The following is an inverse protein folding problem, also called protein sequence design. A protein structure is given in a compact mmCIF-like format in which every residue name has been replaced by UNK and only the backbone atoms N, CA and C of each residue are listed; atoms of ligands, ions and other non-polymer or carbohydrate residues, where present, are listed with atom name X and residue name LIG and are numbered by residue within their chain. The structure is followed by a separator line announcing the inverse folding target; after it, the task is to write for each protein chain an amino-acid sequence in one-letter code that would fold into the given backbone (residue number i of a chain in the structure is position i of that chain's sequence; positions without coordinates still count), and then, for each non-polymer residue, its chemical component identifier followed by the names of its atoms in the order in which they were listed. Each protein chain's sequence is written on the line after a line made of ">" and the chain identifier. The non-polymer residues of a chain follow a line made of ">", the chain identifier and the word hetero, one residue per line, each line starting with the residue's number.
data_IF_600782793312
#
_entry.id   IF_600782793312
#
_cell.length_a   1.000
_cell.length_b   1.000
_cell.length_c   1.000
_cell.angle_alpha   90.00
_cell.angle_beta   90.00
_cell.angle_gamma   90.00
#
_symmetry.space_group_name_H-M   'P 1'
#
loop_
_entity.id
_entity.type
_entity.pdbx_description
1 polymer ?
#
# COMPACT_ATOMS: atom_id res chain seq x y z
N UNK A 1 -15.16 1.62 11.64
CA UNK A 1 -13.39 1.57 11.97
C UNK A 1 -12.79 1.65 10.58
N UNK A 2 -11.47 3.11 10.30
CA UNK A 2 -10.87 2.90 9.30
C UNK A 2 -9.65 2.14 9.78
N UNK A 3 -9.44 0.40 9.15
CA UNK A 3 -8.01 -0.09 9.56
C UNK A 3 -7.10 0.52 9.08
N UNK A 4 -6.23 0.60 10.16
CA UNK A 4 -5.17 1.61 9.50
C UNK A 4 -3.94 0.99 8.98
N UNK A 5 -3.57 0.99 7.55
CA UNK A 5 -2.74 0.30 6.41
C UNK A 5 -1.52 -0.06 7.03
N UNK A 6 -1.17 0.55 8.11
CA UNK A 6 -0.12 0.22 8.94
C UNK A 6 -0.09 -1.50 9.85
N UNK A 7 -1.31 -1.58 10.21
CA UNK A 7 -1.92 -3.03 10.97
C UNK A 7 -1.96 -3.71 9.76
N UNK A 8 -1.74 -3.56 8.82
CA UNK A 8 -1.29 -4.27 7.24
C UNK A 8 -0.35 -4.61 6.81
N UNK A 9 0.67 -4.13 7.90
CA UNK A 9 2.26 -4.20 7.48
C UNK A 9 2.49 -3.29 5.81
N UNK A 10 1.85 -2.26 5.81
CA UNK A 10 2.12 -1.17 4.45
C UNK A 10 2.47 0.16 4.89
N UNK A 11 4.21 0.14 4.87
CA UNK A 11 4.42 1.71 5.30
C UNK A 11 3.96 3.03 4.70
N UNK A 12 4.25 4.13 5.07
CA UNK A 12 3.53 5.50 4.78
C UNK A 12 4.56 5.78 3.76
N UNK A 13 4.47 6.31 2.68
CA UNK A 13 5.55 7.08 1.91
C UNK A 13 6.18 8.16 2.33
N UNK A 14 7.03 8.69 2.21
CA UNK A 14 7.31 10.43 2.86
C UNK A 14 6.06 11.11 2.28
N UNK A 15 5.54 11.51 0.99
CA UNK A 15 4.37 11.70 1.15
C UNK A 15 3.10 11.65 1.88
N UNK A 16 3.19 10.77 2.15
CA UNK A 16 1.67 10.18 2.95
C UNK A 16 2.28 10.88 4.58
N UNK A 17 3.36 10.67 4.81
CA UNK A 17 3.62 10.96 6.69
C UNK A 17 3.55 12.43 6.29
N UNK A 18 3.65 13.34 5.64
CA UNK A 18 4.03 15.02 5.61
C UNK A 18 2.73 14.99 5.87
N UNK A 19 1.95 14.36 4.90
CA UNK A 19 0.52 14.93 4.86
C UNK A 19 -0.83 14.69 6.33
N UNK A 20 0.04 13.35 6.66
CA UNK A 20 -0.93 12.79 8.13
C UNK A 20 -0.43 13.75 9.50
N UNK A 21 0.83 13.90 8.91
CA UNK A 21 1.59 14.39 10.61
C UNK A 21 1.00 15.71 10.21
N UNK A 22 0.88 16.46 8.91
CA UNK A 22 -0.05 17.86 8.66
C UNK A 22 -1.18 18.00 9.21
N UNK A 23 -1.85 17.56 8.69
CA UNK A 23 -3.05 17.03 9.13
C UNK A 23 -3.70 16.98 10.37
N UNK A 24 -2.95 16.30 10.98
CA UNK A 24 -3.06 15.85 12.77
C UNK A 24 -2.37 17.20 13.84
N UNK A 25 -1.56 18.20 12.75
CA UNK A 25 -1.01 19.40 13.39
C UNK A 25 -2.13 20.81 13.39
N UNK A 26 -2.60 20.80 12.32
CA UNK A 26 -4.01 21.35 11.83
C UNK A 26 -5.15 20.95 12.96
N UNK A 27 -5.17 19.74 13.15
CA UNK A 27 -6.62 19.47 13.88
C UNK A 27 -5.90 20.00 15.55
N UNK A 28 -5.04 19.79 16.16
CA UNK A 28 -4.05 20.24 17.05
C UNK A 28 -3.97 21.82 17.30
N UNK A 29 -4.50 22.24 16.31
CA UNK A 29 -4.35 23.80 16.59
C UNK A 29 -2.83 24.84 16.48
N UNK A 30 -1.74 23.49 16.33
CA UNK A 30 -0.48 23.57 16.15
C UNK A 30 0.38 24.12 15.10
N UNK A 31 -0.48 24.22 13.93
CA UNK A 31 0.00 24.46 12.68
C UNK A 31 -1.53 25.10 11.24
N UNK A 32 -1.39 25.95 10.86
CA UNK A 32 -2.26 26.42 9.22
C UNK A 32 -1.97 25.25 8.26
N UNK A 33 -3.46 24.76 7.09
CA UNK A 33 -3.25 24.01 6.54
C UNK A 33 -2.86 24.66 4.88
N UNK A 34 -2.10 25.52 5.33
CA UNK A 34 -1.41 26.40 3.80
C UNK A 34 -0.59 25.82 3.50
N UNK A 35 0.75 25.13 3.96
CA UNK A 35 1.64 24.16 3.40
C UNK A 35 1.98 22.92 3.89
N UNK A 36 2.60 22.36 2.78
CA UNK A 36 2.78 20.73 3.52
C UNK A 36 4.23 20.94 4.38
N UNK A 37 4.32 19.98 5.33
CA UNK A 37 5.46 19.92 5.83
C UNK A 37 6.68 19.42 5.04
N UNK A 38 7.86 20.04 5.48
CA UNK A 38 9.59 19.93 5.02
C UNK A 38 9.87 18.68 4.76
N UNK A 39 10.51 18.51 3.97
CA UNK A 39 11.54 17.41 4.22
C UNK A 39 12.67 17.17 4.89
N UNK A 40 13.18 18.62 4.96
CA UNK A 40 13.72 18.76 6.67
C UNK A 40 13.31 18.08 8.30
N UNK A 41 11.77 18.56 8.12
CA UNK A 41 11.03 18.03 9.29
C UNK A 41 10.85 16.98 9.07
N UNK A 42 10.60 15.97 8.40
CA UNK A 42 10.50 14.37 7.94
C UNK A 42 12.06 13.66 8.22
N UNK A 43 13.07 14.61 7.70
CA UNK A 43 14.03 13.99 8.41
C UNK A 43 14.78 14.29 9.65
N UNK A 44 14.13 15.21 9.96
CA UNK A 44 14.56 15.55 11.76
C UNK A 44 13.45 14.15 12.15
N UNK A 45 12.61 14.36 11.95
CA UNK A 45 11.20 12.83 12.75
C UNK A 45 11.91 11.50 12.60
N UNK A 46 12.34 11.53 11.49
CA UNK A 46 13.12 9.63 11.78
C UNK A 46 14.24 9.70 12.37
N UNK A 47 14.70 10.87 12.39
CA UNK A 47 16.23 11.10 12.88
C UNK A 47 15.59 10.39 14.64
N UNK A 48 15.03 11.35 15.14
CA UNK A 48 14.41 11.17 16.63
C UNK A 48 13.82 9.81 16.56
N UNK A 49 13.21 9.17 15.57
CA UNK A 49 12.60 7.49 15.83
C UNK A 49 13.27 6.69 15.40
N UNK A 50 14.52 6.80 14.98
CA UNK A 50 15.38 5.58 14.29
C UNK A 50 15.32 4.02 14.85
N UNK A 51 15.23 4.23 16.19
CA UNK A 51 15.27 2.66 17.04
C UNK A 51 13.64 2.34 16.74
N UNK A 52 12.71 2.90 16.22
CA UNK A 52 11.26 2.40 16.05
C UNK A 52 10.88 2.35 14.61
N UNK A 53 11.60 3.46 13.82
CA UNK A 53 11.45 3.56 12.13
C UNK A 53 12.10 3.38 10.99
N UNK A 54 12.38 2.42 10.04
CA UNK A 54 13.35 2.49 9.19
C UNK A 54 12.49 2.78 8.03
N UNK A 55 13.05 3.40 6.61
CA UNK A 55 13.18 3.58 5.53
C UNK A 55 13.08 2.22 4.71
N UNK A 56 12.36 1.58 3.95
CA UNK A 56 12.23 0.50 3.09
C UNK A 56 11.89 0.52 1.79
N UNK A 57 12.55 -0.15 1.06
CA UNK A 57 11.86 0.14 -0.27
C UNK A 57 11.33 -0.82 -0.26
N UNK A 58 9.78 -0.81 -0.95
CA UNK A 58 8.60 -1.95 -1.28
C UNK A 58 8.49 -2.28 -2.45
N UNK A 59 8.79 -3.76 -3.37
CA UNK A 59 8.30 -4.38 -4.52
C UNK A 59 7.43 -3.37 -4.79
N UNK A 60 7.62 -3.03 -6.16
CA UNK A 60 6.35 -2.58 -6.92
C UNK A 60 4.91 -3.29 -6.93
N UNK A 61 5.04 -4.10 -7.33
CA UNK A 61 3.90 -5.73 -7.34
C UNK A 61 2.89 -4.84 -6.06
N UNK A 62 3.86 -5.38 -4.93
CA UNK A 62 3.17 -5.66 -3.51
C UNK A 62 2.57 -4.17 -3.20
N UNK A 63 3.27 -3.25 -3.29
CA UNK A 63 2.49 -1.69 -3.39
C UNK A 63 1.06 -1.63 -4.37
N UNK A 64 1.16 -2.04 -5.55
CA UNK A 64 -0.44 -1.63 -5.98
C UNK A 64 -1.42 -3.13 -5.25
N UNK A 65 -0.93 -3.84 -5.03
CA UNK A 65 -1.73 -4.71 -4.41
C UNK A 65 -2.33 -4.27 -3.04
N UNK A 66 -1.43 -3.78 -2.17
CA UNK A 66 -1.80 -3.29 -1.10
C UNK A 66 -3.07 -2.33 -0.97
N UNK A 67 -3.01 -1.19 -2.41
CA UNK A 67 -3.79 -0.41 -2.74
C UNK A 67 -4.88 -0.82 -3.30
N UNK A 68 -4.99 -1.62 -3.89
CA UNK A 68 -6.06 -1.96 -4.72
C UNK A 68 -6.64 -3.07 -4.23
N UNK A 69 -6.33 -3.72 -2.74
CA UNK A 69 -7.00 -4.81 -2.26
C UNK A 69 -8.33 -4.24 -1.14
N UNK A 70 -9.09 -3.76 -1.91
CA UNK A 70 -10.16 -3.69 -0.82
C UNK A 70 -11.16 -4.25 -0.67
N UNK A 71 -12.10 -4.45 0.45
CA UNK A 71 -13.10 -5.61 0.78
C UNK A 71 -13.85 -5.99 -0.71
N UNK A 72 -14.43 -4.32 -1.30
CA UNK A 72 -15.38 -4.46 -2.18
C UNK A 72 -15.16 -5.19 -3.58
N UNK A 73 -13.44 -4.87 -3.64
CA UNK A 73 -12.97 -5.58 -4.93
C UNK A 73 -12.05 -6.63 -4.54
N UNK A 74 -12.57 -7.17 -3.54
CA UNK A 74 -11.87 -8.39 -3.26
C UNK A 74 -13.52 -9.44 -3.76
N UNK A 75 -14.78 -8.91 -2.54
CA UNK A 75 -15.76 -9.43 -3.07
C UNK A 75 -16.25 -9.52 -4.36
N UNK A 76 -16.11 -8.50 -5.00
CA UNK A 76 -16.36 -8.04 -6.70
C UNK A 76 -15.54 -9.54 -7.61
N UNK A 77 -14.43 -9.51 -6.96
CA UNK A 77 -13.21 -10.92 -7.84
C UNK A 77 -13.67 -12.03 -7.47
N UNK A 78 -13.99 -12.77 -6.55
CA UNK A 78 -14.34 -13.57 -6.07
C UNK A 78 -15.88 -14.03 -6.23
N UNK A 79 -17.01 -12.91 -6.77
CA UNK A 79 -18.16 -13.05 -7.37
C UNK A 79 -18.13 -13.49 -8.89
N UNK A 80 -17.82 -13.05 -9.35
CA UNK A 80 -17.06 -12.71 -11.07
C UNK A 80 -16.89 -13.82 -11.07
N UNK A 81 -15.20 -14.30 -10.26
CA UNK A 81 -14.79 -15.83 -10.78
C UNK A 81 -15.70 -16.61 -10.44
N UNK A 82 -16.31 -16.88 -8.95
CA UNK A 82 -17.71 -18.12 -9.04
C UNK A 82 -18.83 -17.99 -10.25
N UNK A 83 -18.97 -16.72 -11.04
CA UNK A 83 -19.86 -16.65 -11.94
C UNK A 83 -19.18 -17.67 -13.34
N UNK A 84 -18.16 -17.05 -13.52
CA UNK A 84 -17.18 -18.02 -14.61
C UNK A 84 -17.52 -19.21 -14.77
N UNK A 85 -17.17 -19.83 -13.09
CA UNK A 85 -16.60 -20.96 -12.98
C UNK A 85 -18.04 -21.60 -13.39
N UNK A 86 -19.35 -21.69 -12.77
CA UNK A 86 -20.38 -22.17 -13.02
C UNK A 86 -20.98 -22.10 -14.31
N UNK A 87 -21.02 -20.78 -15.03
CA UNK A 87 -21.39 -20.64 -16.15
C UNK A 87 -20.64 -21.32 -17.15
N UNK A 88 -19.47 -21.83 -17.21
CA UNK A 88 -18.61 -22.57 -18.16
C UNK A 88 -18.45 -23.77 -17.97
N UNK A 89 -18.85 -24.22 -16.30
CA UNK A 89 -18.98 -25.53 -15.87
C UNK A 89 -17.69 -26.39 -15.71
N UNK A 90 -16.67 -25.14 -15.26
CA UNK A 90 -15.59 -25.46 -14.76
C UNK A 90 -15.31 -26.24 -13.14
N UNK A 91 -16.25 -26.25 -12.52
CA UNK A 91 -15.85 -26.87 -11.65
C UNK A 91 -15.68 -28.48 -11.43
N UNK A 92 -14.47 -28.71 -10.57
CA UNK A 92 -13.75 -30.00 -10.73
C UNK A 92 -13.22 -30.27 -12.59
N UNK A 93 -13.01 -29.18 -12.83
CA UNK A 93 -12.69 -29.49 -14.46
C UNK A 93 -10.95 -28.23 -14.72
N UNK A 94 -9.97 -28.55 -13.75
CA UNK A 94 -8.48 -27.46 -13.58
C UNK A 94 -8.20 -27.60 -14.92
N UNK A 95 -8.04 -28.37 -15.76
CA UNK A 95 -7.26 -29.35 -17.08
C UNK A 95 -8.21 -28.35 -18.45
N UNK A 96 -9.22 -27.35 -17.96
CA UNK A 96 -9.64 -26.55 -18.84
C UNK A 96 -9.73 -25.16 -18.83
N UNK A 97 -8.45 -24.87 -17.84
CA UNK A 97 -7.94 -23.35 -17.43
C UNK A 97 -6.64 -23.53 -18.21
N UNK A 98 -6.36 -23.08 -19.07
CA UNK A 98 -5.51 -22.16 -19.06
C UNK A 98 -4.78 -20.96 -19.18
N UNK A 99 -3.45 -20.34 -18.05
CA UNK A 99 -3.17 -19.41 -17.81
C UNK A 99 -2.74 -18.74 -19.62
N UNK A 100 -2.82 -18.00 -19.49
CA UNK A 100 -2.05 -16.99 -20.54
C UNK A 100 -1.96 -15.66 -20.13
N UNK A 101 -0.12 -15.35 -19.51
CA UNK A 101 0.26 -14.48 -19.22
C UNK A 101 0.96 -13.58 -20.48
N UNK A 102 0.76 -12.21 -20.26
CA UNK A 102 1.35 -11.56 -21.02
C UNK A 102 2.58 -10.74 -20.38
N UNK A 103 4.02 -10.87 -20.84
CA UNK A 103 4.85 -10.01 -19.95
C UNK A 103 5.09 -8.57 -21.12
N UNK A 104 4.47 -8.02 -19.98
CA UNK A 104 4.70 -6.07 -20.55
C UNK A 104 6.31 -6.40 -19.48
N UNK A 105 7.33 -5.95 -20.57
CA UNK A 105 8.59 -5.48 -20.30
C UNK A 105 8.43 -3.83 -19.98
N UNK A 106 8.12 -3.19 -18.78
CA UNK A 106 7.93 -1.60 -18.33
C UNK A 106 9.12 -1.32 -17.87
N UNK A 107 9.79 -0.53 -18.46
CA UNK A 107 10.92 -0.04 -17.95
C UNK A 107 10.72 1.02 -16.71
N UNK A 108 10.47 0.30 -15.77
CA UNK A 108 10.75 0.94 -14.19
C UNK A 108 9.73 1.68 -13.90
N UNK A 109 9.13 1.49 -12.63
CA UNK A 109 8.17 2.21 -11.97
C UNK A 109 8.73 1.75 -11.09
N UNK A 110 10.06 2.34 -10.34
CA UNK A 110 10.12 2.43 -9.47
C UNK A 110 9.22 3.03 -7.98
N UNK A 111 8.84 2.62 -7.54
CA UNK A 111 7.95 2.57 -5.79
C UNK A 111 8.95 3.62 -4.86
N UNK A 112 7.99 4.59 -4.35
CA UNK A 112 8.87 5.34 -3.32
C UNK A 112 9.08 4.45 -2.23
N UNK A 113 10.14 5.17 -1.84
CA UNK A 113 10.19 3.87 -0.24
C UNK A 113 9.28 4.82 0.75
N UNK A 114 9.06 3.80 1.64
CA UNK A 114 7.64 4.10 3.01
C UNK A 114 8.77 3.73 4.04
N UNK A 115 7.70 4.23 4.66
CA UNK A 115 8.13 4.38 6.61
C UNK A 115 7.85 3.08 7.06
N UNK A 116 8.36 2.39 8.15
CA UNK A 116 7.75 1.15 8.30
C UNK A 116 8.53 0.53 9.55
N UNK A 117 7.76 0.02 10.84
CA UNK A 117 8.62 -0.65 11.94
C UNK A 117 10.19 -1.04 11.71
N UNK A 118 10.89 -0.70 12.69
CA UNK A 118 12.27 -1.25 11.97
C UNK A 118 12.51 -3.19 11.99
N UNK A 119 11.40 -3.48 12.54
CA UNK A 119 11.64 -4.88 12.33
C UNK A 119 10.74 -5.50 12.07
N UNK A 120 10.50 -5.39 10.79
CA UNK A 120 9.49 -5.91 9.74
C UNK A 120 10.33 -5.97 8.39
N UNK A 121 10.04 -6.95 7.78
CA UNK A 121 10.37 -7.31 6.40
C UNK A 121 9.55 -6.49 5.10
N UNK A 122 9.90 -5.71 4.27
CA UNK A 122 8.78 -4.87 3.65
C UNK A 122 8.30 -6.40 2.76
N UNK A 123 6.87 -6.68 2.87
CA UNK A 123 6.02 -7.14 2.21
C UNK A 123 6.17 -7.02 0.89
#
# INVERSE_FOLDING_TARGET
>A
MRNNVQDLGYGYSNIEMKKLAGELAFKLGRRKRDKPLSNCWLYGFLRRWRERLSTLKPSALDSNRAKNTTPEAVQTYFHNLKNIIDTLHLENRPDLIFNMDETGISPEHRPPNIIAPSNEKPH
#
